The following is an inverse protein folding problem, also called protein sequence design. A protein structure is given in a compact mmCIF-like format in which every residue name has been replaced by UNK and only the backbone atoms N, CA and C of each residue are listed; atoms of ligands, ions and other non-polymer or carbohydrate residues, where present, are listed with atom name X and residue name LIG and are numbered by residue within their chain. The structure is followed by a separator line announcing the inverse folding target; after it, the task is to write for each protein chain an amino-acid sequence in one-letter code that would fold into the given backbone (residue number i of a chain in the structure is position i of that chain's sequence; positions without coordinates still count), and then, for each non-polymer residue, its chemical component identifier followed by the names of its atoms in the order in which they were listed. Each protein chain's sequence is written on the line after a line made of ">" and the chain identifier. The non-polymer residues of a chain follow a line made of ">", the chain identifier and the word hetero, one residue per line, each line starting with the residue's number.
data_IF_216574648088
#
_entry.id   IF_216574648088
#
_cell.length_a   1.000
_cell.length_b   1.000
_cell.length_c   1.000
_cell.angle_alpha   90.00
_cell.angle_beta   90.00
_cell.angle_gamma   90.00
#
_symmetry.space_group_name_H-M   'P 1'
#
loop_
_entity.id
_entity.type
_entity.pdbx_description
1 polymer ?
#
# COMPACT_ATOMS: atom_id res chain seq x y z
N UNK A 1 -13.18 -20.64 16.71
CA UNK A 1 -13.25 -21.57 16.04
C UNK A 1 -14.16 -23.29 16.08
N UNK A 2 -13.87 -23.24 17.27
CA UNK A 2 -14.57 -24.56 17.62
C UNK A 2 -16.12 -24.79 17.45
N UNK A 3 -16.75 -23.59 17.65
CA UNK A 3 -18.14 -23.47 17.47
C UNK A 3 -18.70 -23.64 16.25
N UNK A 4 -17.72 -23.46 15.11
CA UNK A 4 -17.96 -23.71 13.49
C UNK A 4 -18.30 -25.32 13.28
N UNK A 5 -18.06 -26.29 14.28
CA UNK A 5 -17.82 -27.23 13.67
C UNK A 5 -19.37 -27.82 14.26
N UNK A 6 -19.90 -27.66 15.45
CA UNK A 6 -21.07 -27.96 16.23
C UNK A 6 -22.28 -27.36 15.77
N UNK A 7 -22.32 -27.19 14.37
CA UNK A 7 -23.75 -26.32 13.94
C UNK A 7 -24.98 -26.97 13.51
N UNK A 8 -24.45 -28.37 13.02
CA UNK A 8 -25.68 -29.43 12.72
C UNK A 8 -25.58 -30.43 13.26
N UNK A 9 -24.00 -31.28 13.79
CA UNK A 9 -24.51 -32.25 14.98
C UNK A 9 -22.93 -32.19 15.15
N UNK A 10 -22.84 -33.20 16.11
CA UNK A 10 -21.26 -33.05 17.01
C UNK A 10 -20.30 -33.21 15.81
N UNK A 11 -19.31 -32.75 16.03
CA UNK A 11 -18.35 -31.97 15.17
C UNK A 11 -17.39 -32.34 16.19
N UNK A 12 -15.91 -32.39 15.54
CA UNK A 12 -14.53 -32.42 15.60
C UNK A 12 -13.81 -30.82 15.15
N UNK A 13 -13.13 -30.75 16.07
CA UNK A 13 -11.85 -29.01 16.28
C UNK A 13 -10.43 -29.56 16.13
N UNK A 14 -9.82 -29.64 15.21
CA UNK A 14 -8.85 -30.08 15.19
C UNK A 14 -7.56 -28.61 15.48
N UNK A 15 -6.61 -28.14 16.21
CA UNK A 15 -5.99 -27.09 16.56
C UNK A 15 -4.17 -27.99 16.00
N UNK A 16 -4.33 -27.45 15.29
CA UNK A 16 -2.70 -27.22 14.49
C UNK A 16 -1.64 -26.38 15.13
N UNK A 17 -1.66 -26.91 16.74
CA UNK A 17 -0.37 -26.30 17.22
C UNK A 17 -0.54 -27.04 19.00
N UNK A 18 1.20 -26.87 19.69
CA UNK A 18 1.36 -28.02 20.77
C UNK A 18 0.47 -27.18 21.41
N UNK A 19 0.06 -27.90 23.13
CA UNK A 19 -1.00 -27.32 24.33
C UNK A 19 -0.02 -26.56 24.76
N UNK A 20 1.32 -26.69 24.99
CA UNK A 20 2.37 -25.72 25.79
C UNK A 20 2.25 -24.47 24.98
N UNK A 21 1.60 -23.97 23.67
CA UNK A 21 1.88 -22.84 22.83
C UNK A 21 0.33 -22.12 23.25
N UNK A 22 -0.51 -23.32 23.42
CA UNK A 22 -1.92 -23.06 23.49
C UNK A 22 -2.26 -22.17 24.96
N UNK A 23 -1.21 -22.81 26.14
CA UNK A 23 -1.72 -22.21 27.26
C UNK A 23 -0.77 -20.79 27.64
N UNK A 24 -0.26 -20.60 26.80
CA UNK A 24 0.14 -19.33 26.90
C UNK A 24 -0.24 -18.17 25.85
N UNK A 25 -1.43 -18.26 25.20
CA UNK A 25 -1.99 -17.77 24.17
C UNK A 25 -2.46 -16.70 24.98
N UNK A 26 -2.88 -15.20 24.59
CA UNK A 26 -3.46 -14.48 24.83
C UNK A 26 -5.14 -14.74 24.75
N UNK A 27 -6.03 -14.22 26.54
CA UNK A 27 -7.54 -14.59 26.21
C UNK A 27 -7.86 -14.00 24.85
N UNK A 28 -8.01 -12.87 24.86
CA UNK A 28 -8.43 -12.04 23.60
C UNK A 28 -7.13 -11.35 23.06
N UNK A 29 -7.48 -11.32 21.43
CA UNK A 29 -6.47 -10.37 20.66
C UNK A 29 -6.75 -9.31 21.48
N UNK A 30 -5.11 -8.29 20.69
CA UNK A 30 -5.52 -7.04 20.94
C UNK A 30 -6.13 -6.28 20.00
N UNK A 31 -7.54 -5.02 20.50
CA UNK A 31 -7.88 -4.09 19.92
C UNK A 31 -7.38 -3.61 18.67
N UNK A 32 -7.97 -3.59 17.41
CA UNK A 32 -7.66 -2.87 15.94
C UNK A 32 -7.16 -1.32 16.49
N UNK A 33 -7.54 -0.80 17.34
CA UNK A 33 -7.53 0.74 18.02
C UNK A 33 -5.82 0.77 18.12
N UNK A 34 -5.43 -0.21 19.05
CA UNK A 34 -4.37 -0.69 19.49
C UNK A 34 -3.15 -1.34 19.25
N UNK A 35 -3.34 -1.29 17.54
CA UNK A 35 -2.35 -2.23 17.10
C UNK A 35 -2.42 -1.90 15.28
N UNK A 36 -3.20 -0.70 15.34
CA UNK A 36 -2.98 0.04 13.76
C UNK A 36 -2.48 1.35 13.39
N UNK A 37 -2.04 1.62 12.79
CA UNK A 37 -1.91 3.23 12.67
C UNK A 37 -3.13 4.28 12.63
N UNK A 38 -2.62 5.02 13.12
CA UNK A 38 -4.38 5.76 13.94
C UNK A 38 -4.57 7.29 12.67
N UNK A 39 -3.93 7.23 11.92
CA UNK A 39 -3.93 8.14 10.36
C UNK A 39 -5.16 8.18 10.19
N UNK A 40 -5.67 7.45 9.15
CA UNK A 40 -7.30 7.55 8.49
C UNK A 40 -8.09 7.80 9.84
N UNK A 41 -7.88 7.12 10.87
CA UNK A 41 -8.80 7.83 12.27
C UNK A 41 -9.34 9.31 12.43
N UNK A 42 -7.59 9.90 12.56
CA UNK A 42 -7.79 10.82 13.19
C UNK A 42 -7.96 12.14 11.86
N UNK A 43 -8.41 11.90 10.46
CA UNK A 43 -8.72 12.13 9.26
C UNK A 43 -10.10 12.26 9.70
N UNK A 44 -11.21 11.12 9.78
CA UNK A 44 -11.95 10.83 10.13
C UNK A 44 -12.65 11.59 11.33
N UNK A 45 -12.09 11.68 12.14
CA UNK A 45 -12.36 12.73 13.51
C UNK A 45 -12.44 13.96 12.96
N UNK A 46 -11.60 14.57 12.86
CA UNK A 46 -11.53 16.22 11.76
C UNK A 46 -12.73 16.20 11.12
N UNK A 47 -13.01 15.07 10.07
CA UNK A 47 -13.71 15.55 8.81
C UNK A 47 -15.23 15.39 9.47
N UNK A 48 -15.46 14.75 10.70
CA UNK A 48 -16.86 14.71 11.23
C UNK A 48 -16.76 15.85 12.26
N UNK A 49 -16.28 16.46 12.11
CA UNK A 49 -15.94 18.02 13.53
C UNK A 49 -16.68 17.07 14.89
N UNK A 50 -15.36 16.29 14.91
CA UNK A 50 -15.66 15.45 16.45
C UNK A 50 -14.71 16.46 17.65
N UNK A 51 -13.67 17.20 17.27
CA UNK A 51 -13.22 18.28 18.02
C UNK A 51 -11.54 17.29 18.12
N UNK A 52 -11.22 18.00 19.14
CA UNK A 52 -9.77 17.24 19.38
C UNK A 52 -9.28 15.87 19.22
N UNK A 53 -8.60 15.64 18.40
CA UNK A 53 -8.49 14.03 18.51
C UNK A 53 -7.56 13.49 19.28
N UNK A 54 -6.79 13.88 20.23
CA UNK A 54 -6.53 12.95 21.43
C UNK A 54 -7.53 13.21 22.72
N UNK A 55 -8.26 14.49 22.46
CA UNK A 55 -9.39 14.56 23.51
C UNK A 55 -10.34 13.27 23.29
N UNK A 56 -10.73 13.22 21.93
CA UNK A 56 -12.05 11.97 21.41
C UNK A 56 -11.66 10.89 21.72
N UNK A 57 -10.53 10.27 21.34
CA UNK A 57 -9.64 9.17 21.18
C UNK A 57 -9.10 8.81 22.98
N UNK A 58 -8.87 9.35 24.01
CA UNK A 58 -9.33 9.61 25.25
C UNK A 58 -10.31 8.99 26.20
N UNK A 59 -11.48 8.80 25.21
CA UNK A 59 -13.07 8.64 24.95
C UNK A 59 -13.40 6.89 25.13
N UNK A 60 -12.54 6.40 24.15
CA UNK A 60 -12.35 5.31 24.21
C UNK A 60 -12.60 4.03 25.26
N UNK A 61 -13.15 2.92 24.92
CA UNK A 61 -13.11 1.81 26.12
C UNK A 61 -11.71 1.29 26.62
N UNK A 62 -11.04 1.44 25.05
CA UNK A 62 -9.74 0.96 25.47
C UNK A 62 -8.91 2.21 24.82
N UNK A 63 -8.55 3.39 25.28
CA UNK A 63 -7.70 4.52 24.75
C UNK A 63 -6.39 4.02 24.42
N UNK A 64 -5.85 4.97 23.01
CA UNK A 64 -4.77 4.45 22.32
C UNK A 64 -3.30 5.16 23.31
N UNK A 65 -2.15 4.66 23.17
CA UNK A 65 -1.30 5.87 23.71
C UNK A 65 -0.75 7.06 23.48
N UNK A 66 -0.64 8.09 24.38
CA UNK A 66 -1.01 9.43 24.02
C UNK A 66 0.52 9.94 22.56
N UNK A 67 1.67 8.95 22.64
CA UNK A 67 2.84 9.06 21.83
C UNK A 67 1.95 8.12 20.18
N UNK A 68 1.49 7.50 20.33
CA UNK A 68 0.81 6.51 18.88
C UNK A 68 -0.25 7.80 17.97
N UNK A 69 -0.86 8.33 19.10
CA UNK A 69 -2.12 9.75 18.72
C UNK A 69 -1.17 10.99 18.08
N UNK A 70 -0.31 11.08 18.96
CA UNK A 70 0.98 12.06 18.29
C UNK A 70 1.34 12.07 16.94
N UNK A 71 2.07 10.90 16.96
CA UNK A 71 2.85 10.69 16.09
C UNK A 71 1.86 10.40 14.75
N UNK A 72 0.83 9.71 14.59
CA UNK A 72 -0.29 10.28 13.50
C UNK A 72 -0.55 12.00 13.40
N UNK A 73 -0.71 12.89 14.43
CA UNK A 73 -1.34 14.07 14.11
C UNK A 73 0.08 14.50 13.24
N UNK A 74 1.04 14.36 13.78
CA UNK A 74 2.25 14.83 13.19
C UNK A 74 2.37 14.30 11.98
N UNK A 75 2.16 13.29 11.71
CA UNK A 75 2.25 12.56 10.44
C UNK A 75 1.54 13.23 9.56
N UNK A 76 0.09 13.46 9.68
CA UNK A 76 -0.64 13.91 8.67
C UNK A 76 -0.59 15.67 8.64
N UNK A 77 0.40 16.16 9.87
CA UNK A 77 0.92 17.65 9.03
C UNK A 77 1.67 17.60 8.20
N UNK A 78 2.98 17.08 8.71
CA UNK A 78 4.11 16.29 7.25
C UNK A 78 3.58 16.26 6.01
N UNK A 79 2.46 15.18 5.82
CA UNK A 79 1.78 15.16 4.52
C UNK A 79 0.76 16.25 3.82
N UNK A 80 0.72 17.32 5.00
CA UNK A 80 0.10 18.60 4.70
C UNK A 80 -1.64 18.39 4.29
N UNK A 81 -1.88 17.34 5.42
CA UNK A 81 -3.62 16.83 5.23
C UNK A 81 -3.73 17.45 6.95
N UNK A 82 -3.11 18.07 7.82
CA UNK A 82 -3.52 18.56 8.45
C UNK A 82 -2.30 20.54 9.05
N UNK A 83 -3.20 21.30 9.08
CA UNK A 83 -2.21 22.50 9.57
C UNK A 83 -1.84 22.36 10.76
N UNK A 84 -0.85 23.06 11.33
CA UNK A 84 -0.26 23.49 12.30
C UNK A 84 -1.27 23.38 13.78
N UNK A 85 -2.06 23.74 13.52
CA UNK A 85 -3.61 24.19 14.27
C UNK A 85 -4.17 22.50 14.24
N UNK A 86 -4.04 21.60 13.65
CA UNK A 86 -4.39 20.33 13.54
C UNK A 86 -6.12 20.73 13.22
N UNK A 87 -6.39 21.21 11.90
CA UNK A 87 -7.71 21.59 11.23
C UNK A 87 -7.17 21.02 9.87
N UNK A 88 -8.36 20.44 9.19
CA UNK A 88 -8.09 19.59 7.95
C UNK A 88 -7.87 21.19 6.87
N UNK A 89 -6.59 20.71 6.01
CA UNK A 89 -6.53 21.34 4.88
C UNK A 89 -7.35 20.72 3.46
N UNK A 90 -7.01 21.67 2.25
CA UNK A 90 -7.86 21.36 1.29
C UNK A 90 -7.70 20.18 1.15
N UNK A 91 -6.46 19.69 0.95
CA UNK A 91 -5.54 18.13 0.87
C UNK A 91 -6.53 17.01 1.53
N UNK A 92 -6.36 17.78 3.13
CA UNK A 92 -6.87 16.78 4.06
C UNK A 92 -8.53 16.32 4.13
N UNK A 93 -9.09 17.69 3.45
CA UNK A 93 -11.02 17.30 2.67
C UNK A 93 -11.08 16.35 1.81
N UNK A 94 -9.81 16.17 0.91
CA UNK A 94 -9.83 15.24 -0.11
C UNK A 94 -9.58 13.78 0.44
N UNK A 95 -8.89 14.03 1.02
CA UNK A 95 -8.13 12.79 1.82
C UNK A 95 -8.83 11.95 2.47
N UNK A 96 -9.83 12.81 3.11
CA UNK A 96 -11.20 11.97 4.14
C UNK A 96 -12.28 11.66 3.54
N UNK A 97 -12.32 11.85 2.17
CA UNK A 97 -13.43 11.12 0.80
C UNK A 97 -13.01 9.65 0.83
N UNK A 98 -11.78 9.57 0.74
CA UNK A 98 -10.78 8.25 0.10
C UNK A 98 -11.01 7.28 0.95
N UNK A 99 -11.36 6.03 0.57
CA UNK A 99 -11.66 4.99 1.50
C UNK A 99 -10.15 4.15 1.32
N UNK A 100 -8.84 5.23 1.42
CA UNK A 100 -7.28 4.25 1.28
C UNK A 100 -6.87 5.21 2.72
N UNK A 101 -5.60 4.32 2.70
CA UNK A 101 -4.77 5.07 3.56
C UNK A 101 -4.04 6.36 3.22
N UNK A 102 -3.94 7.44 4.19
CA UNK A 102 -3.55 8.74 3.53
C UNK A 102 -2.65 9.04 2.45
N UNK A 103 -1.70 7.79 2.31
CA UNK A 103 -0.27 7.85 1.97
C UNK A 103 -0.54 7.71 0.53
N UNK A 104 -1.46 6.80 0.30
CA UNK A 104 -2.29 6.55 -1.16
C UNK A 104 -2.89 7.17 -1.73
N UNK A 105 -4.01 7.83 -0.60
CA UNK A 105 -4.77 8.79 -1.22
C UNK A 105 -4.40 10.15 -1.60
N UNK A 106 -3.39 10.36 -1.34
CA UNK A 106 -2.73 11.82 -1.67
C UNK A 106 -1.60 11.55 -3.16
N UNK A 107 -1.64 10.10 -3.58
CA UNK A 107 -1.00 9.39 -4.34
C UNK A 107 -1.89 9.67 -5.53
N UNK A 108 -3.21 8.96 -5.47
CA UNK A 108 -4.61 8.96 -6.45
C UNK A 108 -4.57 10.49 -6.70
N UNK A 109 -4.79 11.16 -5.61
CA UNK A 109 -5.03 12.89 -6.34
C UNK A 109 -4.22 13.55 -6.77
N UNK A 110 -2.66 13.28 -6.73
CA UNK A 110 -1.47 13.39 -7.24
C UNK A 110 -1.60 13.01 -8.71
N UNK A 111 -2.19 11.98 -9.04
CA UNK A 111 -2.62 11.44 -10.07
C UNK A 111 -3.07 11.73 -11.16
N UNK A 112 -4.15 12.25 -10.31
CA UNK A 112 -5.23 12.82 -11.15
C UNK A 112 -5.06 14.36 -11.51
N UNK A 113 -4.15 15.12 -10.56
CA UNK A 113 -3.84 16.39 -10.85
C UNK A 113 -2.76 16.53 -11.72
N UNK A 114 -1.57 15.59 -12.05
CA UNK A 114 -0.61 15.42 -12.78
C UNK A 114 -0.91 14.87 -14.07
N UNK A 115 -2.28 14.46 -13.98
CA UNK A 115 -2.54 13.55 -15.22
C UNK A 115 -1.75 12.53 -15.93
N UNK A 116 -1.38 11.59 -15.07
CA UNK A 116 -0.23 10.42 -14.67
C UNK A 116 -1.41 9.37 -13.92
N UNK A 117 -3.22 9.32 -13.96
CA UNK A 117 -3.74 8.95 -13.45
C UNK A 117 -3.37 7.00 -13.22
N UNK A 118 -3.69 6.60 -14.50
CA UNK A 118 -3.47 5.16 -14.89
C UNK A 118 -2.44 4.48 -14.03
N UNK A 119 -0.61 4.87 -14.28
CA UNK A 119 -0.05 4.24 -13.91
C UNK A 119 -0.32 4.25 -12.17
N UNK A 120 -0.67 5.51 -11.28
CA UNK A 120 -0.84 5.43 -10.35
C UNK A 120 -2.03 4.32 -9.52
N UNK A 121 -2.87 4.12 -10.24
CA UNK A 121 -4.15 3.41 -10.06
C UNK A 121 -3.63 2.23 -9.75
N UNK A 122 -2.67 1.51 -10.29
CA UNK A 122 -2.16 0.17 -10.82
C UNK A 122 -0.78 0.66 -9.05
N UNK A 123 -0.21 1.08 -9.14
CA UNK A 123 0.74 1.20 -8.27
C UNK A 123 0.01 1.11 -7.10
N UNK A 124 -1.08 2.11 -6.82
CA UNK A 124 -1.78 2.03 -5.00
C UNK A 124 -2.57 0.83 -5.17
N UNK A 125 -3.75 0.46 -6.16
CA UNK A 125 -4.11 -0.50 -6.29
C UNK A 125 -3.01 -2.08 -5.70
N UNK A 126 -2.20 -2.12 -6.15
CA UNK A 126 -0.66 -2.98 -5.57
C UNK A 126 -0.51 -2.96 -4.56
N UNK A 127 0.20 -1.73 -3.74
CA UNK A 127 0.03 -1.56 -2.78
C UNK A 127 -0.70 -1.74 -1.66
N UNK A 128 -2.13 -1.61 -1.94
CA UNK A 128 -3.04 -2.09 -1.23
C UNK A 128 -3.10 -3.24 -1.40
N UNK A 129 -2.97 -4.01 -1.95
CA UNK A 129 -2.86 -5.75 -1.86
C UNK A 129 -1.54 -6.54 -1.35
N UNK A 130 -1.33 -7.96 -1.77
CA UNK A 130 -0.32 -8.56 -1.73
C UNK A 130 0.75 -8.29 -3.28
N UNK A 131 1.93 -8.24 -2.78
CA UNK A 131 3.05 -8.44 -3.79
C UNK A 131 2.00 -9.39 -5.25
N UNK A 132 1.91 -9.46 -5.93
CA UNK A 132 1.55 -10.52 -7.06
C UNK A 132 2.84 -11.37 -8.18
N UNK A 133 3.81 -11.12 -7.37
CA UNK A 133 5.37 -11.61 -7.48
C UNK A 133 5.32 -12.62 -7.02
N UNK A 134 5.28 -13.92 -7.42
CA UNK A 134 5.34 -15.68 -6.80
C UNK A 134 6.88 -15.76 -6.70
N UNK A 135 7.27 -16.39 -5.51
CA UNK A 135 8.84 -16.62 -5.38
C UNK A 135 8.67 -18.47 -4.90
N UNK A 136 8.97 -19.10 -6.11
CA UNK A 136 8.76 -20.78 -5.17
C UNK A 136 10.17 -21.18 -5.16
N UNK A 137 10.39 -21.52 -3.63
CA UNK A 137 11.45 -22.10 -3.20
C UNK A 137 12.41 -22.81 -4.41
N UNK A 138 11.81 -24.13 -4.87
CA UNK A 138 12.55 -24.61 -5.90
C UNK A 138 12.47 -23.90 -7.30
N UNK A 139 12.25 -22.72 -7.53
CA UNK A 139 12.34 -22.24 -8.99
C UNK A 139 12.84 -20.55 -8.48
N UNK A 140 13.44 -20.40 -7.68
CA UNK A 140 13.51 -18.88 -7.26
C UNK A 140 14.62 -18.08 -8.08
N UNK A 141 15.88 -18.11 -8.77
CA UNK A 141 16.33 -17.99 -9.87
C UNK A 141 15.58 -17.62 -10.93
N UNK A 142 15.24 -18.44 -11.42
CA UNK A 142 14.01 -18.04 -12.50
C UNK A 142 12.67 -16.75 -11.93
N UNK A 143 12.32 -16.80 -11.12
CA UNK A 143 11.24 -15.93 -10.61
C UNK A 143 11.78 -14.87 -10.29
N UNK A 144 13.43 -14.26 -9.90
CA UNK A 144 13.89 -13.61 -9.83
C UNK A 144 13.88 -13.28 -10.88
N UNK A 145 15.06 -13.83 -12.08
CA UNK A 145 14.97 -13.65 -13.46
C UNK A 145 13.61 -13.30 -14.20
N UNK A 146 12.65 -13.65 -14.08
CA UNK A 146 11.60 -12.96 -14.61
C UNK A 146 11.02 -11.57 -13.87
N UNK A 147 10.94 -11.85 -12.48
CA UNK A 147 11.05 -10.54 -12.27
C UNK A 147 11.64 -9.23 -12.61
N UNK A 148 13.03 -9.38 -12.83
CA UNK A 148 14.34 -8.63 -13.30
C UNK A 148 13.58 -7.39 -15.01
N UNK A 149 13.44 -8.39 -15.36
CA UNK A 149 12.57 -8.07 -16.57
C UNK A 149 11.71 -7.23 -16.75
N UNK A 150 10.74 -7.13 -15.68
CA UNK A 150 9.99 -5.71 -15.89
C UNK A 150 10.64 -4.71 -14.95
N UNK A 151 11.94 -4.98 -14.31
CA UNK A 151 12.89 -3.82 -13.86
C UNK A 151 13.15 -2.55 -14.70
N UNK A 152 13.34 -3.24 -15.79
CA UNK A 152 14.03 -2.08 -17.24
C UNK A 152 15.41 -1.55 -16.90
N UNK A 153 16.24 -2.00 -15.62
CA UNK A 153 17.38 -1.48 -15.41
C UNK A 153 16.99 0.41 -14.39
N UNK A 154 15.49 0.32 -14.71
CA UNK A 154 14.96 1.64 -13.82
C UNK A 154 15.12 1.70 -12.30
N UNK A 155 15.36 0.50 -11.85
CA UNK A 155 15.63 0.64 -10.15
C UNK A 155 14.09 1.08 -9.62
N UNK A 156 13.36 0.53 -9.65
CA UNK A 156 12.04 0.71 -9.35
C UNK A 156 10.62 -0.55 -9.12
N UNK A 157 10.90 -0.54 -7.76
CA UNK A 157 9.47 -1.91 -7.94
C UNK A 157 8.08 -1.69 -8.25
N UNK A 158 7.90 -0.16 -7.87
CA UNK A 158 6.17 0.00 -8.59
C UNK A 158 6.43 -0.12 -9.70
N UNK A 159 7.57 0.35 -10.62
CA UNK A 159 7.36 0.40 -12.20
C UNK A 159 7.31 -1.13 -12.39
N UNK A 160 8.09 -2.04 -11.66
CA UNK A 160 8.02 -3.39 -12.19
C UNK A 160 6.39 -4.04 -11.56
N UNK A 161 5.78 -3.73 -10.91
CA UNK A 161 4.59 -4.24 -10.61
C UNK A 161 3.79 -3.21 -12.07
N UNK A 162 4.32 -2.12 -12.07
CA UNK A 162 3.14 -1.50 -13.58
C UNK A 162 3.45 -2.38 -14.49
N UNK A 163 4.72 -2.93 -14.93
CA UNK A 163 4.90 -3.10 -16.03
C UNK A 163 4.26 -4.88 -16.34
N UNK A 164 4.13 -5.71 -15.02
CA UNK A 164 3.59 -6.80 -14.76
C UNK A 164 2.49 -6.58 -15.06
N UNK A 165 1.79 -5.83 -14.30
CA UNK A 165 0.01 -5.54 -14.59
C UNK A 165 -0.27 -5.39 -16.11
N UNK A 166 0.92 -4.29 -16.93
CA UNK A 166 0.07 -4.09 -18.23
C UNK A 166 0.48 -4.90 -19.11
N UNK A 167 1.21 -6.05 -19.31
CA UNK A 167 1.77 -7.45 -19.58
C UNK A 167 0.67 -8.04 -19.60
N UNK A 168 0.08 -8.39 -18.17
CA UNK A 168 -0.84 -9.21 -17.62
C UNK A 168 -2.24 -8.67 -18.66
N UNK A 169 -2.28 -7.58 -18.44
CA UNK A 169 -3.61 -6.96 -19.33
C UNK A 169 -3.67 -7.16 -20.73
N UNK A 170 -2.30 -6.86 -21.69
CA UNK A 170 -2.39 -6.92 -22.75
C UNK A 170 -2.49 -9.07 -22.95
N UNK A 171 -2.08 -9.84 -22.23
CA UNK A 171 -1.95 -11.05 -22.66
C UNK A 171 -3.57 -11.45 -22.09
N UNK A 172 -4.33 -11.15 -20.99
CA UNK A 172 -5.71 -11.25 -20.85
C UNK A 172 -6.43 -11.40 -21.76
N UNK A 173 -6.37 -9.66 -22.82
CA UNK A 173 -7.32 -9.90 -23.95
C UNK A 173 -6.97 -10.67 -25.15
N UNK A 174 -6.11 -10.91 -25.63
CA UNK A 174 -5.67 -12.06 -26.20
C UNK A 174 -5.96 -13.33 -25.62
N UNK A 175 -6.30 -13.86 -24.34
CA UNK A 175 -6.88 -15.14 -23.56
C UNK A 175 -5.67 -15.96 -22.92
N UNK A 176 -4.68 -15.16 -23.31
CA UNK A 176 -3.62 -16.25 -22.53
C UNK A 176 -2.83 -15.30 -21.27
N UNK A 177 -3.59 -14.76 -20.69
CA UNK A 177 -2.98 -13.92 -19.51
C UNK A 177 -2.71 -15.30 -18.36
N UNK A 178 -3.68 -16.57 -18.29
CA UNK A 178 -2.64 -17.87 -17.46
C UNK A 178 -1.36 -17.58 -18.11
N UNK A 179 -1.26 -17.75 -18.99
CA UNK A 179 -0.01 -18.53 -19.53
C UNK A 179 0.92 -17.14 -19.26
N UNK A 180 0.37 -16.14 -19.40
CA UNK A 180 1.45 -15.24 -18.79
C UNK A 180 1.88 -14.89 -17.46
N UNK A 181 0.86 -15.16 -16.72
CA UNK A 181 1.07 -15.84 -15.31
C UNK A 181 1.66 -16.29 -14.53
N UNK A 182 1.94 -17.69 -15.66
CA UNK A 182 2.90 -18.98 -14.81
C UNK A 182 4.44 -18.29 -15.58
N UNK A 183 4.31 -18.39 -16.85
CA UNK A 183 5.64 -17.80 -17.16
C UNK A 183 6.32 -16.86 -16.54
N UNK A 184 5.68 -15.66 -16.05
CA UNK A 184 6.28 -15.00 -15.08
C UNK A 184 6.29 -14.45 -13.95
N UNK A 185 5.60 -16.13 -13.49
CA UNK A 185 5.67 -16.50 -12.02
C UNK A 185 4.98 -15.14 -10.97
N UNK A 186 3.60 -15.09 -11.58
CA UNK A 186 2.44 -13.89 -11.50
C UNK A 186 1.45 -14.55 -10.82
N UNK A 187 0.86 -14.41 -9.41
CA UNK A 187 -0.57 -14.58 -8.92
C UNK A 187 -1.38 -14.00 -9.92
N UNK A 188 -2.03 -14.66 -11.01
CA UNK A 188 -3.29 -14.34 -11.59
C UNK A 188 -4.31 -13.89 -10.43
N UNK A 189 -4.97 -14.32 -8.93
CA UNK A 189 -5.52 -13.86 -8.56
C UNK A 189 -5.24 -12.36 -7.90
N UNK A 190 -4.42 -12.25 -7.50
CA UNK A 190 -3.23 -10.96 -7.15
C UNK A 190 -3.42 -10.04 -8.06
N UNK A 191 -3.63 -9.85 -9.29
CA UNK A 191 -3.58 -9.53 -10.06
C UNK A 191 -5.45 -8.70 -10.92
N UNK A 192 -6.21 -9.43 -10.84
CA UNK A 192 -7.84 -9.82 -11.36
C UNK A 192 -7.96 -8.40 -9.76
N UNK A 193 -7.34 -8.91 -8.48
CA UNK A 193 -7.88 -7.79 -7.65
C UNK A 193 -7.65 -6.65 -8.04
N UNK A 194 -6.12 -6.80 -8.04
CA UNK A 194 -5.36 -5.05 -8.62
C UNK A 194 -6.58 -4.51 -9.26
N UNK A 195 -6.97 -5.17 -10.71
CA UNK A 195 -7.94 -4.57 -11.80
C UNK A 195 -9.19 -4.28 -10.85
N UNK A 196 -10.02 -5.21 -10.30
CA UNK A 196 -10.86 -4.69 -9.15
C UNK A 196 -10.55 -3.38 -8.25
N UNK A 197 -9.58 -3.26 -7.41
CA UNK A 197 -9.84 -1.79 -6.97
C UNK A 197 -9.45 -0.90 -7.86
N UNK A 198 -8.39 -0.76 -8.68
CA UNK A 198 -8.59 0.00 -10.07
C UNK A 198 -9.59 0.71 -10.00
N UNK A 199 -10.90 -0.26 -10.30
CA UNK A 199 -12.10 0.43 -10.70
C UNK A 199 -13.17 1.09 -9.63
N UNK A 200 -12.66 0.30 -8.46
CA UNK A 200 -13.16 0.87 -7.14
C UNK A 200 -12.53 2.50 -6.86
N UNK A 201 -11.26 2.60 -7.00
CA UNK A 201 -10.56 3.83 -7.12
C UNK A 201 -10.89 4.53 -7.94
N UNK A 202 -11.15 4.28 -9.09
CA UNK A 202 -11.99 5.30 -10.02
C UNK A 202 -13.37 5.92 -9.76
N UNK A 203 -13.98 4.98 -9.12
CA UNK A 203 -15.30 5.07 -8.74
C UNK A 203 -15.31 6.49 -7.45
N UNK A 204 -14.25 5.89 -6.63
CA UNK A 204 -14.75 6.76 -5.36
C UNK A 204 -13.75 8.66 -5.80
N UNK A 205 -12.91 8.53 -6.27
CA UNK A 205 -12.49 9.69 -7.06
C UNK A 205 -13.29 10.37 -7.81
N UNK A 206 -14.25 9.70 -8.52
CA UNK A 206 -15.53 10.36 -9.36
C UNK A 206 -16.62 10.95 -8.32
N UNK A 207 -16.51 9.91 -7.31
CA UNK A 207 -17.51 10.41 -5.91
C UNK A 207 -17.40 12.04 -5.26
N UNK A 208 -15.91 11.59 -5.46
CA UNK A 208 -15.40 12.70 -4.37
C UNK A 208 -15.48 14.09 -5.39
N UNK A 209 -15.78 14.13 -6.90
CA UNK A 209 -15.99 15.83 -7.87
C UNK A 209 -14.43 15.38 -8.17
N UNK A 210 -13.46 14.89 -7.73
CA UNK A 210 -11.60 15.24 -8.13
C UNK A 210 -11.64 15.18 -10.01
N UNK A 211 -12.11 13.83 -10.10
CA UNK A 211 -12.28 13.72 -12.00
C UNK A 211 -13.82 13.48 -12.56
N UNK A 212 -13.63 13.94 -13.48
CA UNK A 212 -14.92 13.43 -14.44
C UNK A 212 -14.73 13.02 -15.68
N UNK A 213 -14.11 13.09 -16.24
CA UNK A 213 -13.66 12.19 -17.36
C UNK A 213 -12.08 12.06 -17.13
N UNK A 214 -11.44 10.35 -17.06
CA UNK A 214 -10.83 9.94 -16.98
C UNK A 214 -9.36 9.81 -17.76
N UNK A 215 -10.34 10.59 -19.48
CA UNK A 215 -9.23 11.24 -20.83
C UNK A 215 -8.57 11.63 -20.11
N UNK A 216 -8.67 12.98 -19.76
CA UNK A 216 -7.99 13.82 -19.59
C UNK A 216 -7.30 13.60 -18.13
N UNK A 217 -7.16 12.49 -17.55
CA UNK A 217 -6.13 12.50 -16.08
C UNK A 217 -5.20 11.63 -16.55
N UNK A 218 -4.45 11.58 -18.11
CA UNK A 218 -3.96 10.16 -18.47
C UNK A 218 -2.77 11.17 -19.89
N UNK A 219 -2.96 12.14 -19.64
CA UNK A 219 -1.60 12.59 -20.45
C UNK A 219 -0.57 12.32 -20.79
N UNK A 220 -0.01 12.77 -19.30
CA UNK A 220 1.71 11.91 -18.70
C UNK A 220 1.84 10.69 -18.43
N UNK A 221 1.02 9.73 -18.45
CA UNK A 221 0.81 8.71 -17.70
C UNK A 221 1.96 7.80 -18.25
N UNK A 222 2.63 8.13 -19.48
CA UNK A 222 4.24 7.59 -20.58
C UNK A 222 5.04 7.99 -19.43
N UNK A 223 4.95 9.22 -18.85
CA UNK A 223 6.49 9.84 -18.49
C UNK A 223 6.62 9.59 -16.94
N UNK A 224 7.69 8.55 -16.88
CA UNK A 224 8.30 7.59 -15.67
C UNK A 224 8.68 8.78 -14.56
N UNK A 225 9.14 10.06 -15.21
CA UNK A 225 9.83 10.60 -14.18
C UNK A 225 8.68 11.46 -13.66
N UNK A 226 7.29 12.02 -13.81
CA UNK A 226 6.19 12.05 -13.52
C UNK A 226 5.63 10.96 -12.32
N UNK A 227 5.67 10.32 -12.85
CA UNK A 227 4.93 8.74 -12.22
C UNK A 227 6.37 8.73 -10.68
N UNK A 228 6.94 8.58 -11.04
CA UNK A 228 7.81 8.89 -10.00
C UNK A 228 8.04 10.13 -9.28
N UNK A 229 7.87 10.85 -9.35
CA UNK A 229 7.48 12.43 -8.20
C UNK A 229 5.91 12.12 -7.80
N UNK A 230 5.44 11.47 -7.99
CA UNK A 230 3.58 11.40 -7.77
C UNK A 230 4.08 10.25 -6.37
N UNK A 231 4.57 9.16 -6.98
CA UNK A 231 4.89 7.87 -5.94
C UNK A 231 5.86 8.65 -4.72
N UNK A 232 7.04 9.31 -5.08
CA UNK A 232 7.68 10.32 -4.05
C UNK A 232 6.65 11.22 -2.97
N UNK A 233 5.84 11.71 -3.86
CA UNK A 233 4.83 12.45 -3.01
C UNK A 233 4.03 11.90 -2.34
N UNK A 234 3.36 10.42 -1.91
CA UNK A 234 2.60 10.48 -1.56
C UNK A 234 3.78 9.00 -0.37
N UNK A 235 4.88 8.57 -0.99
CA UNK A 235 5.18 7.57 0.06
C UNK A 235 6.29 8.69 1.04
N UNK A 236 6.32 10.44 0.50
CA UNK A 236 7.21 11.26 1.81
C UNK A 236 6.47 10.94 2.90
N UNK A 237 6.80 10.85 3.95
CA UNK A 237 8.80 11.04 4.46
C UNK A 237 9.29 9.78 4.20
N UNK A 238 9.27 8.61 3.72
CA UNK A 238 9.96 7.20 3.67
C UNK A 238 10.52 7.59 2.52
N UNK A 239 11.82 8.29 3.42
CA UNK A 239 12.87 8.30 2.16
C UNK A 239 14.33 7.45 3.03
N UNK A 240 15.04 6.85 1.98
CA UNK A 240 16.25 6.79 2.58
C UNK A 240 17.66 6.78 1.27
N UNK A 241 18.86 7.16 2.10
CA UNK A 241 20.13 7.28 1.32
C UNK A 241 21.00 6.39 1.39
N UNK A 242 20.95 5.73 -0.21
CA UNK A 242 22.05 4.69 -0.26
C UNK A 242 23.87 5.51 -0.14
N UNK A 243 24.61 5.18 0.48
CA UNK A 243 26.01 5.56 0.68
C UNK A 243 26.60 4.49 -0.17
N UNK A 244 27.87 4.91 -1.09
CA UNK A 244 28.07 3.66 -1.70
C UNK A 244 29.67 3.95 -1.37
N UNK A 245 30.23 3.19 -0.11
CA UNK A 245 31.52 3.48 0.09
C UNK A 245 32.71 2.85 -1.64
N UNK A 246 33.18 3.47 -1.76
CA UNK A 246 34.08 3.46 -2.80
C UNK A 246 35.41 3.65 -2.38
N UNK A 247 35.67 2.13 -1.01
CA UNK A 247 37.52 2.59 -0.91
C UNK A 247 37.67 0.98 -0.44
N UNK A 248 38.48 0.29 -1.48
CA UNK A 248 39.51 -0.75 -1.29
C UNK A 248 40.62 -0.52 -2.58
N UNK A 249 41.11 0.76 -1.95
CA UNK A 249 42.92 0.98 -2.21
C UNK A 249 43.43 0.25 -1.46
N UNK A 250 43.95 -1.48 -1.50
CA UNK A 250 45.39 -2.02 -0.99
C UNK A 250 46.14 -1.57 -1.41
N UNK A 251 47.14 -0.78 -0.64
CA UNK A 251 48.35 -0.49 -0.74
C UNK A 251 49.29 -1.38 -0.41
N UNK A 252 49.82 -2.35 -1.47
CA UNK A 252 50.91 -3.10 -1.16
C UNK A 252 51.73 -2.25 -0.95
N UNK A 253 52.62 -2.16 0.78
CA UNK A 253 53.50 -1.77 1.25
C UNK A 253 54.64 -3.60 1.19
N UNK A 254 55.39 -2.87 -0.22
CA UNK A 254 57.13 -3.52 -0.22
C UNK A 254 57.82 -3.02 0.30
N UNK A 255 58.52 -4.05 1.82
CA UNK A 255 59.24 -3.37 1.97
C UNK A 255 60.59 -4.99 2.07
N UNK A 256 61.96 -3.94 2.04
CA UNK A 256 62.52 -4.95 1.23
C UNK A 256 63.50 -6.05 1.92
#
# INVERSE_FOLDING_TARGET
>A
RRGRAGRVQPGECYHLYPKCVYDIFAEYQLPELLRTPLHSLCLQIKSLHLGSISKFLSKALQSPELLSVQNAVDYLKVIGALDDNEDLTALGHLLSMIPVEPKLGKMLIFGAIFSCLDPILTVVSGLSVRDPFLMPFDKKDLAESAKSQFSHREYSDHLSLLRAFEGWKEAERDGGGHEFCWRMFLSAQTLKAIDSLRKQFIFSLRDSGLIDDLSDCNKWSGDHSIVRAVICAGLYPGVCSVIVSRFHFTLHFDFP
#
